data_IF_680143652076
#
_entry.id   IF_680143652076
#
_cell.length_a   1.000
_cell.length_b   1.000
_cell.length_c   1.000
_cell.angle_alpha   90.00
_cell.angle_beta   90.00
_cell.angle_gamma   90.00
#
_symmetry.space_group_name_H-M   'P 1'
#
loop_
_entity.id
_entity.type
_entity.pdbx_description
1 polymer ?
#
# COMPACT_ATOMS: atom_id res chain seq x y z
N UNK A 1 4.04 -50.05 8.33
CA UNK A 1 4.55 -49.59 7.52
C UNK A 1 4.31 -48.23 7.12
N UNK A 2 4.14 -47.17 8.23
CA UNK A 2 3.19 -45.69 8.57
C UNK A 2 4.25 -44.87 9.02
N UNK A 3 5.52 -45.03 9.28
CA UNK A 3 6.23 -44.35 9.69
C UNK A 3 7.45 -43.35 8.65
N UNK A 4 7.47 -44.54 7.48
CA UNK A 4 8.67 -44.20 6.57
C UNK A 4 8.04 -42.82 5.68
N UNK A 5 6.61 -42.88 5.29
CA UNK A 5 6.42 -41.75 4.55
C UNK A 5 5.87 -41.03 4.78
N UNK A 6 5.93 -40.67 6.36
CA UNK A 6 5.36 -39.09 7.15
C UNK A 6 6.89 -38.12 7.03
N UNK A 7 8.23 -38.92 6.82
CA UNK A 7 9.46 -38.41 6.93
C UNK A 7 9.54 -37.54 5.56
N UNK A 8 9.18 -38.28 4.72
CA UNK A 8 9.71 -37.76 3.33
C UNK A 8 8.42 -36.24 2.82
N UNK A 9 7.71 -36.97 3.44
CA UNK A 9 6.82 -35.25 3.39
C UNK A 9 7.03 -34.02 4.14
N UNK A 10 7.65 -34.08 5.44
CA UNK A 10 8.62 -33.23 6.17
C UNK A 10 9.62 -32.23 5.69
N UNK A 11 9.99 -33.30 4.90
CA UNK A 11 11.77 -32.87 4.33
C UNK A 11 11.34 -32.45 2.71
N UNK A 12 10.09 -32.40 2.25
CA UNK A 12 9.85 -31.49 1.27
C UNK A 12 9.42 -30.29 1.59
N UNK A 13 8.73 -30.02 2.61
CA UNK A 13 8.26 -28.91 3.35
C UNK A 13 9.26 -27.82 3.25
N UNK A 14 10.54 -28.47 4.31
CA UNK A 14 11.60 -27.55 3.77
C UNK A 14 12.28 -26.99 3.00
N UNK A 15 12.27 -27.78 1.59
CA UNK A 15 12.96 -27.67 0.34
C UNK A 15 12.05 -26.16 -0.40
N UNK A 16 11.17 -25.91 0.11
CA UNK A 16 9.99 -24.66 -0.53
C UNK A 16 10.37 -23.58 -0.01
N UNK A 17 10.92 -23.14 0.94
CA UNK A 17 10.74 -22.05 1.38
C UNK A 17 12.17 -21.51 0.75
N UNK A 18 13.60 -21.44 0.41
CA UNK A 18 14.31 -20.79 -0.27
C UNK A 18 13.50 -20.44 -1.33
N UNK A 19 12.86 -20.06 -2.43
CA UNK A 19 12.60 -19.49 -3.43
C UNK A 19 11.55 -18.40 -3.31
N UNK A 20 11.10 -18.39 -1.96
CA UNK A 20 10.75 -17.21 -2.08
C UNK A 20 11.75 -16.37 -1.63
N UNK A 21 12.82 -16.47 -1.10
CA UNK A 21 14.11 -15.51 -0.64
C UNK A 21 15.34 -15.74 -2.18
N UNK A 22 15.15 -16.33 -2.92
CA UNK A 22 16.38 -15.96 -3.72
C UNK A 22 16.00 -14.95 -4.92
N UNK A 23 14.88 -14.24 -4.64
CA UNK A 23 14.84 -12.61 -5.20
C UNK A 23 14.80 -11.76 -4.48
N UNK A 24 15.04 -11.85 -2.92
CA UNK A 24 14.79 -10.86 -1.92
C UNK A 24 16.04 -10.38 -1.45
N UNK A 25 16.29 -8.93 -1.69
CA UNK A 25 17.66 -8.73 -1.56
C UNK A 25 17.84 -8.67 -0.40
N UNK A 26 17.18 -8.98 0.66
CA UNK A 26 17.79 -9.19 2.03
C UNK A 26 17.31 -10.68 2.17
N UNK A 27 19.05 -10.85 3.28
CA UNK A 27 18.86 -12.61 4.10
C UNK A 27 18.96 -12.10 5.01
N UNK A 28 17.93 -12.81 6.55
CA UNK A 28 17.61 -13.09 7.59
C UNK A 28 18.93 -13.57 8.03
N UNK A 29 20.16 -13.36 8.81
CA UNK A 29 21.43 -14.05 9.17
C UNK A 29 21.42 -14.42 10.37
N UNK A 30 20.34 -13.97 11.59
CA UNK A 30 20.23 -14.46 12.72
C UNK A 30 21.13 -13.78 13.96
N UNK A 31 20.57 -13.88 15.10
CA UNK A 31 21.40 -13.18 16.08
C UNK A 31 21.28 -11.65 16.09
N UNK A 32 21.78 -10.63 16.36
CA UNK A 32 22.30 -9.29 16.89
C UNK A 32 22.51 -8.71 15.97
N UNK A 33 23.18 -9.42 14.38
CA UNK A 33 23.18 -9.21 13.23
C UNK A 33 21.98 -9.06 12.02
N UNK A 34 21.01 -9.61 12.40
CA UNK A 34 19.27 -9.17 12.23
C UNK A 34 19.41 -9.39 10.13
N UNK A 35 19.62 -8.64 9.85
CA UNK A 35 19.32 -8.52 8.14
C UNK A 35 20.92 -8.44 7.46
N UNK A 36 21.68 -9.30 6.42
CA UNK A 36 22.43 -9.03 5.00
C UNK A 36 21.53 -8.59 4.08
N UNK A 37 21.98 -6.99 3.88
CA UNK A 37 21.40 -6.72 2.28
C UNK A 37 22.81 -7.58 0.89
N UNK A 38 22.05 -7.63 -0.09
CA UNK A 38 22.57 -8.29 -1.24
C UNK A 38 22.04 -8.12 -2.41
N UNK A 39 22.72 -7.61 -3.23
CA UNK A 39 22.18 -6.95 -5.02
C UNK A 39 21.65 -7.94 -5.49
N UNK A 40 20.38 -7.61 -5.62
CA UNK A 40 19.41 -8.15 -6.06
C UNK A 40 19.66 -8.19 -7.64
N UNK A 41 19.47 -8.82 -9.12
CA UNK A 41 19.75 -8.04 -10.32
C UNK A 41 18.31 -7.57 -10.86
N UNK A 42 18.39 -6.42 -11.05
CA UNK A 42 17.26 -5.98 -11.24
C UNK A 42 16.38 -6.49 -12.59
N UNK A 43 15.38 -6.76 -13.12
CA UNK A 43 14.70 -6.99 -14.32
C UNK A 43 14.84 -5.85 -15.09
N UNK A 44 15.03 -4.87 -14.92
CA UNK A 44 15.09 -3.71 -15.21
C UNK A 44 16.68 -2.76 -15.84
N UNK A 45 16.59 -2.61 -17.17
CA UNK A 45 17.90 -1.85 -17.54
C UNK A 45 18.10 -0.47 -16.99
N UNK A 46 18.90 -0.14 -17.08
CA UNK A 46 19.16 1.33 -16.74
C UNK A 46 18.25 2.39 -18.04
N UNK A 47 18.44 2.32 -19.00
CA UNK A 47 17.66 2.99 -20.13
C UNK A 47 15.92 3.22 -19.36
N UNK A 48 15.31 1.81 -18.72
CA UNK A 48 13.90 1.64 -18.75
C UNK A 48 13.86 2.67 -17.66
N UNK A 49 14.95 2.54 -16.53
CA UNK A 49 14.44 3.20 -14.92
C UNK A 49 14.49 4.51 -15.39
N UNK A 50 15.40 5.40 -16.14
CA UNK A 50 15.54 6.80 -16.41
C UNK A 50 14.46 6.96 -17.24
N UNK A 51 13.73 6.13 -18.14
CA UNK A 51 12.44 6.51 -18.86
C UNK A 51 11.61 6.63 -17.76
N UNK A 52 11.03 5.46 -17.15
CA UNK A 52 10.06 5.71 -16.00
C UNK A 52 10.00 7.06 -15.15
N UNK A 53 11.33 7.03 -14.25
CA UNK A 53 11.83 8.05 -14.23
C UNK A 53 11.00 9.41 -14.63
N UNK A 54 11.45 9.90 -15.99
CA UNK A 54 11.31 10.98 -16.36
C UNK A 54 9.81 10.85 -16.58
N UNK A 55 9.33 10.17 -17.27
CA UNK A 55 7.49 9.49 -17.20
C UNK A 55 6.87 9.89 -15.63
N UNK A 56 7.39 9.72 -14.74
CA UNK A 56 7.49 10.03 -13.54
C UNK A 56 7.29 11.23 -12.73
N UNK A 57 8.28 12.03 -13.50
CA UNK A 57 8.66 13.63 -12.90
C UNK A 57 7.78 14.29 -13.58
N UNK A 58 7.36 13.96 -15.17
CA UNK A 58 6.07 15.18 -16.21
C UNK A 58 5.07 14.81 -15.42
N UNK A 59 4.67 13.66 -14.95
CA UNK A 59 3.13 13.83 -14.30
C UNK A 59 3.37 12.90 -13.21
N UNK A 60 3.49 13.23 -11.90
CA UNK A 60 4.05 12.80 -10.76
C UNK A 60 2.65 11.89 -10.24
N UNK A 61 1.89 10.84 -11.19
CA UNK A 61 0.58 10.26 -10.56
C UNK A 61 0.78 9.25 -10.04
N UNK A 62 0.39 8.67 -8.73
CA UNK A 62 0.12 7.52 -8.28
C UNK A 62 -0.93 6.35 -8.83
N UNK A 63 -0.91 5.15 -8.82
CA UNK A 63 -2.16 4.56 -9.18
C UNK A 63 -3.58 4.63 -8.57
N UNK A 64 -3.35 5.63 -7.40
CA UNK A 64 -4.73 5.52 -7.39
C UNK A 64 -5.65 6.70 -7.85
N UNK A 65 -4.30 7.40 -8.33
CA UNK A 65 -5.02 8.72 -9.45
C UNK A 65 -4.45 10.10 -8.15
N UNK A 66 -3.78 9.47 -7.54
CA UNK A 66 -3.66 11.09 -6.60
C UNK A 66 -1.98 11.68 -7.24
N UNK A 67 -1.83 13.14 -6.71
CA UNK A 67 -0.49 13.81 -7.26
C UNK A 67 0.56 13.09 -6.37
N UNK A 68 1.89 13.46 -6.18
CA UNK A 68 2.89 13.42 -5.32
C UNK A 68 3.52 15.16 -5.60
N UNK A 69 3.18 15.80 -5.12
CA UNK A 69 3.58 17.01 -4.64
C UNK A 69 4.61 17.09 -4.61
N UNK A 70 5.71 16.31 -3.89
CA UNK A 70 6.74 16.24 -3.06
C UNK A 70 7.29 17.58 -2.17
N UNK A 71 7.92 17.87 -1.21
CA UNK A 71 7.87 18.38 0.04
C UNK A 71 7.63 18.24 1.04
N UNK A 72 6.68 19.30 2.01
CA UNK A 72 6.51 18.64 3.31
C UNK A 72 4.62 18.85 2.45
N UNK A 73 4.35 18.67 1.64
CA UNK A 73 2.55 18.64 1.06
C UNK A 73 2.46 17.16 0.72
N UNK A 74 3.83 16.38 0.28
CA UNK A 74 3.44 14.74 0.15
C UNK A 74 3.36 14.17 -0.64
N UNK A 75 1.84 13.92 -0.54
CA UNK A 75 0.60 13.35 -1.29
C UNK A 75 -0.55 14.32 -1.35
N UNK A 76 -1.31 14.49 -2.08
CA UNK A 76 -2.52 14.94 -2.70
C UNK A 76 -3.49 13.96 -3.58
N UNK A 77 -4.74 13.63 -2.97
CA UNK A 77 -5.38 12.76 -3.12
C UNK A 77 -6.33 13.18 -4.67
N UNK A 78 -6.67 12.48 -4.83
CA UNK A 78 -7.37 12.58 -6.83
C UNK A 78 -8.87 13.71 -6.16
N UNK A 79 -8.86 14.54 -6.51
CA UNK A 79 -10.11 15.82 -6.51
C UNK A 79 -11.20 15.52 -7.97
N UNK A 80 -12.59 15.82 -7.06
CA UNK A 80 -13.60 15.19 -8.23
C UNK A 80 -13.44 16.32 -8.94
N UNK A 81 -14.24 16.30 -10.10
CA UNK A 81 -14.11 17.10 -11.28
C UNK A 81 -15.91 17.06 -11.72
N UNK A 82 -16.20 18.61 -12.06
CA UNK A 82 -17.57 18.35 -12.32
C UNK A 82 -17.95 19.53 -13.68
N UNK A 83 -18.50 18.77 -14.41
CA UNK A 83 -18.94 19.71 -15.80
C UNK A 83 -20.72 19.88 -15.62
N UNK A 84 -21.43 21.16 -16.26
CA UNK A 84 -22.38 21.51 -16.02
C UNK A 84 -23.23 20.59 -17.10
N UNK A 85 -23.90 19.89 -17.48
CA UNK A 85 -25.15 19.40 -18.22
C UNK A 85 -26.13 18.96 -18.13
N UNK A 86 -26.90 19.63 -19.35
CA UNK A 86 -28.61 19.27 -19.20
C UNK A 86 -28.69 20.19 -18.05
N UNK A 87 -28.64 21.47 -17.69
CA UNK A 87 -28.54 22.34 -16.79
C UNK A 87 -28.57 21.74 -14.93
N UNK A 88 -27.73 20.49 -14.74
CA UNK A 88 -27.24 19.99 -13.99
C UNK A 88 -25.80 19.58 -13.71
N UNK A 89 -24.97 19.73 -12.24
CA UNK A 89 -23.75 19.46 -12.06
C UNK A 89 -23.88 18.10 -12.39
N UNK A 90 -23.05 17.67 -12.71
CA UNK A 90 -22.63 16.36 -13.07
C UNK A 90 -20.80 15.73 -12.97
N UNK A 91 -20.92 15.03 -12.20
CA UNK A 91 -19.14 14.11 -11.98
C UNK A 91 -18.87 13.35 -13.22
N UNK A 92 -17.46 14.15 -13.45
CA UNK A 92 -16.76 14.15 -14.75
C UNK A 92 -15.74 12.59 -14.46
N UNK A 93 -15.68 12.66 -13.50
CA UNK A 93 -14.42 11.79 -12.59
C UNK A 93 -15.53 10.40 -12.36
N UNK A 94 -14.10 9.24 -12.12
CA UNK A 94 -14.69 8.04 -11.69
C UNK A 94 -14.35 7.79 -10.45
N UNK A 95 -14.48 8.57 -9.02
CA UNK A 95 -13.84 8.75 -7.96
C UNK A 95 -15.09 7.81 -7.15
N UNK A 96 -14.87 7.07 -6.27
CA UNK A 96 -16.02 6.32 -5.91
C UNK A 96 -16.64 7.35 -4.45
N UNK A 97 -18.56 7.24 -4.57
CA UNK A 97 -18.83 8.17 -3.34
C UNK A 97 -19.59 6.71 -2.16
N UNK A 98 -18.63 5.99 -2.06
CA UNK A 98 -19.11 4.74 -1.09
C UNK A 98 -18.54 4.97 0.43
N UNK A 99 -17.88 5.89 0.85
CA UNK A 99 -17.34 7.10 2.29
C UNK A 99 -18.72 6.96 2.93
N UNK A 100 -19.02 5.75 4.01
CA UNK A 100 -20.12 5.74 4.98
C UNK A 100 -20.34 6.83 5.30
N UNK A 101 -22.17 7.23 5.48
CA UNK A 101 -22.01 8.56 6.29
C UNK A 101 -21.21 8.74 7.76
N UNK A 102 -21.04 9.83 8.23
CA UNK A 102 -20.70 9.89 9.58
C UNK A 102 -22.18 9.81 10.24
N UNK A 103 -21.98 8.61 11.41
CA UNK A 103 -23.25 8.56 12.11
C UNK A 103 -22.81 9.76 12.96
N UNK A 104 -24.09 10.44 13.40
CA UNK A 104 -24.40 11.43 14.25
C UNK A 104 -24.86 10.59 15.63
N UNK A 105 -25.21 10.01 14.91
CA UNK A 105 -26.12 8.94 16.79
C UNK A 105 -24.44 8.23 17.24
N UNK A 106 -24.28 9.44 18.89
CA UNK A 106 -23.37 8.86 19.71
C UNK A 106 -23.90 7.76 20.41
N UNK A 107 -22.99 6.79 20.81
CA UNK A 107 -23.23 5.44 21.79
C UNK A 107 -23.12 6.31 23.18
N UNK A 108 -23.64 6.25 24.34
CA UNK A 108 -23.63 6.73 25.66
C UNK A 108 -22.32 6.77 26.13
N UNK A 109 -21.49 5.57 25.56
CA UNK A 109 -20.30 5.73 26.12
C UNK A 109 -19.26 7.02 25.43
N UNK A 110 -19.82 7.12 24.49
CA UNK A 110 -19.20 8.55 23.43
C UNK A 110 -19.80 9.89 24.08
N UNK A 111 -21.09 10.11 24.49
CA UNK A 111 -21.60 10.88 25.07
C UNK A 111 -21.37 11.24 26.56
N UNK A 112 -20.55 9.90 27.21
CA UNK A 112 -20.57 10.67 28.34
C UNK A 112 -19.11 10.96 28.78
N UNK A 113 -18.05 10.56 27.54
CA UNK A 113 -16.88 10.93 27.13
C UNK A 113 -16.85 12.36 26.84
N UNK A 114 -17.54 12.61 25.61
CA UNK A 114 -17.70 14.31 25.35
C UNK A 114 -18.02 15.14 26.55
N UNK A 115 -19.25 14.53 27.33
CA UNK A 115 -19.91 15.68 28.57
C UNK A 115 -18.41 15.50 29.43
N UNK A 116 -17.60 14.82 29.54
CA UNK A 116 -16.41 15.01 30.80
C UNK A 116 -15.08 16.13 30.30
N UNK A 117 -15.17 15.63 29.00
CA UNK A 117 -14.09 16.83 28.41
C UNK A 117 -14.52 18.09 27.57
N UNK A 118 -16.05 18.33 27.87
CA UNK A 118 -16.29 19.53 27.52
C UNK A 118 -16.30 20.62 28.72
N UNK A 119 -16.33 19.83 29.78
CA UNK A 119 -16.71 20.76 31.21
C UNK A 119 -15.03 21.34 31.71
N UNK A 120 -13.83 21.38 31.02
CA UNK A 120 -13.05 22.04 31.66
C UNK A 120 -12.74 23.29 30.54
#
# INVERSE_FOLDING_TARGET
>A
MLFRKTVFALALAGAAIPAAFANSGNTWVGGERGFETHTVQSTKSRADVKKELGAFRNNPTTAEGGTLVGGEAGYMPPQHSYAFQDGRLVHTDSIAHNTPKPSLAMTDAERRLFREQSVN
#
